data_IF_437556470835
#
_entry.id   IF_437556470835
#
_cell.length_a   1.000
_cell.length_b   1.000
_cell.length_c   1.000
_cell.angle_alpha   90.00
_cell.angle_beta   90.00
_cell.angle_gamma   90.00
#
_symmetry.space_group_name_H-M   'P 1'
#
loop_
_entity.id
_entity.type
_entity.pdbx_description
1 polymer ?
#
# COMPACT_ATOMS: atom_id res chain seq x y z
N UNK A 1 3.03 -1.00 28.11
CA UNK A 1 3.57 -0.48 26.49
C UNK A 1 3.09 -0.54 25.98
N UNK A 2 2.59 -1.66 25.17
CA UNK A 2 2.04 -1.77 24.19
C UNK A 2 0.73 -1.07 23.32
N UNK A 3 -0.07 -0.23 24.38
CA UNK A 3 -1.61 0.60 24.41
C UNK A 3 -1.09 1.78 23.99
N UNK A 4 -0.35 2.79 23.65
CA UNK A 4 -0.22 3.90 23.93
C UNK A 4 0.84 3.95 22.26
N UNK A 5 1.69 3.42 22.19
CA UNK A 5 2.26 3.07 20.44
C UNK A 5 1.08 2.80 19.65
N UNK A 6 -0.01 1.85 19.93
CA UNK A 6 -0.78 1.36 18.67
C UNK A 6 -1.81 3.00 19.04
N UNK A 7 -1.93 3.98 20.14
CA UNK A 7 -3.30 4.72 20.26
C UNK A 7 -2.24 5.88 18.99
N UNK A 8 -1.06 6.13 19.23
CA UNK A 8 -0.39 7.09 18.35
C UNK A 8 -0.62 6.92 16.78
N UNK A 9 -0.31 5.71 16.44
CA UNK A 9 0.09 4.97 15.21
C UNK A 9 -1.48 5.41 14.57
N UNK A 10 -2.98 5.09 15.15
CA UNK A 10 -3.75 5.22 14.57
C UNK A 10 -4.65 6.59 14.14
N UNK A 11 -3.86 7.54 15.70
CA UNK A 11 -3.95 8.92 15.53
C UNK A 11 -3.52 9.44 14.53
N UNK A 12 -2.20 9.07 14.45
CA UNK A 12 -1.42 9.16 12.68
C UNK A 12 -2.14 8.84 11.52
N UNK A 13 -2.45 7.75 11.47
CA UNK A 13 -3.36 7.36 10.52
C UNK A 13 -4.63 7.80 10.44
N UNK A 14 -5.37 8.23 11.13
CA UNK A 14 -6.72 9.06 10.91
C UNK A 14 -6.48 10.53 10.42
N UNK A 15 -5.04 11.12 11.05
CA UNK A 15 -4.90 12.62 10.61
C UNK A 15 -4.32 12.55 8.93
N UNK A 16 -3.72 11.34 8.37
CA UNK A 16 -3.18 11.64 7.24
C UNK A 16 -3.96 11.14 6.19
N UNK A 17 -5.02 10.00 6.72
CA UNK A 17 -6.29 9.72 5.57
C UNK A 17 -7.45 10.28 5.47
N UNK A 18 -7.19 11.70 5.86
CA UNK A 18 -8.21 13.01 6.28
C UNK A 18 -7.38 14.16 5.54
N UNK A 19 -6.10 13.68 4.58
CA UNK A 19 -5.57 14.94 4.08
C UNK A 19 -5.80 14.83 2.69
N UNK A 20 -5.38 13.72 2.16
CA UNK A 20 -5.57 13.19 0.48
C UNK A 20 -5.02 11.05 0.16
N UNK A 21 -5.60 11.03 -0.57
CA UNK A 21 -5.73 9.03 -0.71
C UNK A 21 -4.25 8.93 -1.02
N UNK A 22 -3.27 9.89 -1.30
CA UNK A 22 -1.70 9.06 -1.80
C UNK A 22 -1.13 9.29 -0.52
N UNK A 23 -1.61 10.10 0.31
CA UNK A 23 -0.40 10.05 1.87
C UNK A 23 -1.17 9.30 2.87
N UNK A 24 -0.28 8.29 3.41
CA UNK A 24 -0.36 7.13 4.34
C UNK A 24 0.18 7.30 5.30
N UNK A 25 0.35 6.72 6.64
CA UNK A 25 1.50 6.44 7.74
C UNK A 25 1.86 5.08 7.72
N UNK A 26 3.12 5.09 7.69
CA UNK A 26 3.73 2.91 7.59
C UNK A 26 4.38 3.21 8.71
N UNK A 27 3.16 2.00 9.64
CA UNK A 27 3.62 1.25 10.62
C UNK A 27 5.21 1.37 10.84
N UNK A 28 6.01 1.35 12.44
CA UNK A 28 7.28 0.91 12.00
C UNK A 28 7.46 -0.22 11.20
N UNK A 29 6.86 -1.31 11.16
CA UNK A 29 7.24 -3.22 11.38
C UNK A 29 6.95 -3.24 9.60
N UNK A 30 6.16 -2.02 9.14
CA UNK A 30 6.12 -2.24 7.33
C UNK A 30 6.71 -1.48 6.83
N UNK A 31 6.80 -0.23 7.39
CA UNK A 31 8.46 0.78 6.88
C UNK A 31 9.71 0.14 7.05
N UNK A 32 9.73 -0.85 7.82
CA UNK A 32 11.38 -1.79 7.92
C UNK A 32 11.00 -2.66 6.34
N UNK A 33 10.19 -3.38 6.63
CA UNK A 33 9.54 -4.49 5.34
C UNK A 33 9.95 -3.68 3.88
N UNK A 34 9.35 -2.12 3.94
CA UNK A 34 9.40 -1.66 2.45
C UNK A 34 10.90 -1.07 2.57
N UNK A 35 11.49 -0.95 3.27
CA UNK A 35 12.81 0.33 3.37
C UNK A 35 13.91 -1.08 3.02
N UNK A 36 13.75 -2.28 3.24
CA UNK A 36 15.20 -3.19 3.05
C UNK A 36 14.68 -3.85 1.48
N UNK A 37 13.62 -3.74 1.19
CA UNK A 37 13.20 -4.17 -0.37
C UNK A 37 13.69 -3.29 -0.72
N UNK A 38 14.78 -2.64 -2.14
CA UNK A 38 15.05 -1.69 -2.86
C UNK A 38 14.01 -2.39 -4.19
N UNK A 39 12.76 -3.16 -4.23
CA UNK A 39 11.98 -3.49 -4.89
C UNK A 39 11.03 -1.79 -5.31
N UNK A 40 11.65 -2.12 -6.94
CA UNK A 40 10.52 -0.97 -7.22
C UNK A 40 9.34 -1.03 -7.41
N UNK A 41 8.59 -0.38 -7.33
CA UNK A 41 6.68 -0.47 -7.12
C UNK A 41 6.08 -1.49 -7.93
N UNK A 42 6.87 -2.77 -8.41
CA UNK A 42 5.95 -3.71 -9.07
C UNK A 42 6.49 -4.64 -8.02
N UNK A 43 5.44 -5.20 -7.22
CA UNK A 43 5.51 -6.33 -6.35
C UNK A 43 5.77 -7.78 -7.49
N UNK A 44 6.86 -8.22 -6.99
CA UNK A 44 7.23 -9.75 -8.19
C UNK A 44 6.43 -10.76 -7.65
N UNK A 45 5.14 -10.29 -8.75
CA UNK A 45 3.88 -11.32 -8.56
C UNK A 45 3.08 -11.37 -9.35
N UNK A 46 2.47 -9.95 -9.85
CA UNK A 46 1.21 -10.61 -10.87
C UNK A 46 1.50 -9.39 -12.53
N UNK A 47 2.52 -8.45 -12.00
CA UNK A 47 2.52 -6.62 -13.13
C UNK A 47 0.82 -6.15 -12.60
N UNK A 48 0.59 -6.11 -11.63
CA UNK A 48 -0.75 -5.07 -11.06
C UNK A 48 -0.23 -4.04 -10.46
N UNK A 49 -0.78 -2.80 -10.47
CA UNK A 49 -0.98 -1.37 -10.11
C UNK A 49 -2.51 -1.42 -9.46
N UNK A 50 -2.18 -1.23 -8.20
CA UNK A 50 -2.99 -1.49 -7.42
C UNK A 50 -3.68 0.50 -6.58
N UNK A 51 -4.68 0.42 -6.52
CA UNK A 51 -5.00 2.45 -6.24
C UNK A 51 -5.63 1.62 -4.98
N UNK A 52 -6.04 2.68 -4.01
CA UNK A 52 -7.17 2.73 -2.81
C UNK A 52 -8.08 3.60 -3.35
N UNK A 53 -9.20 3.24 -3.46
CA UNK A 53 -10.19 3.85 -3.36
C UNK A 53 -11.55 3.59 -1.88
N UNK A 54 -11.81 5.05 -1.36
CA UNK A 54 -12.25 5.06 -0.28
C UNK A 54 -12.40 3.70 0.56
N UNK A 55 -13.24 2.78 0.31
CA UNK A 55 -14.01 1.49 0.38
C UNK A 55 -12.85 0.37 -0.33
N UNK A 56 -12.43 0.39 -1.19
CA UNK A 56 -12.60 -0.52 -2.49
C UNK A 56 -10.70 -0.31 -2.62
N UNK A 57 -9.68 -1.68 -2.91
CA UNK A 57 -8.64 -1.78 -3.70
C UNK A 57 -9.33 -1.89 -4.90
N UNK A 58 -8.44 -1.01 -5.90
CA UNK A 58 -8.87 -1.03 -7.71
C UNK A 58 -7.48 -1.49 -8.19
N UNK A 59 -7.88 -1.96 -9.38
CA UNK A 59 -6.68 -2.30 -10.24
C UNK A 59 -6.72 -0.75 -11.17
N UNK A 60 -5.67 -0.07 -11.09
CA UNK A 60 -5.43 0.45 -11.84
C UNK A 60 -4.64 0.70 -13.07
N UNK A 61 -4.04 -0.02 -13.13
CA UNK A 61 -2.97 -0.20 -14.42
C UNK A 61 -2.65 -1.97 -14.35
N UNK A 62 -2.73 -2.98 -15.64
CA UNK A 62 -2.15 -3.58 -15.85
C UNK A 62 -1.04 -3.53 -16.83
N UNK A 63 0.18 -4.27 -16.60
CA UNK A 63 1.24 -4.28 -17.55
C UNK A 63 0.90 -5.33 -18.36
N UNK A 64 1.19 -4.77 -19.74
CA UNK A 64 1.11 -5.84 -20.74
C UNK A 64 2.20 -6.66 -20.41
N UNK A 65 1.79 -7.87 -21.25
CA UNK A 65 2.68 -9.26 -21.13
C UNK A 65 2.71 -9.91 -19.62
N UNK A 66 2.34 -9.20 -18.35
CA UNK A 66 2.26 -9.66 -16.74
C UNK A 66 1.60 -10.91 -16.86
N UNK A 67 1.47 -11.41 -15.95
CA UNK A 67 0.66 -12.70 -15.30
C UNK A 67 -0.87 -12.71 -15.13
N UNK A 68 -1.01 -11.17 -15.13
CA UNK A 68 -2.55 -10.04 -14.85
C UNK A 68 -3.26 -10.27 -16.13
N UNK A 69 -2.29 -9.90 -16.89
CA UNK A 69 -2.51 -9.78 -18.19
C UNK A 69 -2.92 -10.83 -19.29
N UNK A 70 -2.25 -12.35 -19.14
CA UNK A 70 -2.20 -13.13 -19.60
C UNK A 70 -3.56 -14.01 -18.73
N UNK A 71 -4.25 -13.84 -17.58
CA UNK A 71 -5.19 -14.01 -16.99
C UNK A 71 -6.48 -13.45 -17.09
N UNK A 72 -6.43 -12.21 -18.02
CA UNK A 72 -7.16 -11.43 -18.69
C UNK A 72 -8.01 -10.43 -17.62
N UNK A 73 -7.07 -9.97 -16.30
CA UNK A 73 -7.64 -9.38 -15.66
C UNK A 73 -7.32 -7.49 -15.84
#
# INVERSE_FOLDING_TARGET
KLGYERLVNHALEGMLGSLDQFSAFYHPETYAYIRDKESEPVLPGLGLTLGKSADHLTVTAVRSGSAAARAGI
#
